data_IF_542402362594
#
_entry.id   IF_542402362594
#
_cell.length_a   1.000
_cell.length_b   1.000
_cell.length_c   1.000
_cell.angle_alpha   90.00
_cell.angle_beta   90.00
_cell.angle_gamma   90.00
#
_symmetry.space_group_name_H-M   'P 1'
#
loop_
_entity.id
_entity.type
_entity.pdbx_description
1 polymer ?
#
# COMPACT_ATOMS: atom_id res chain seq x y z
N UNK A 1 7.91 10.06 -12.47
CA UNK A 1 8.65 8.85 -11.61
C UNK A 1 7.63 7.85 -11.96
N UNK A 2 8.18 6.42 -11.94
CA UNK A 2 7.00 5.44 -11.59
C UNK A 2 6.71 5.87 -10.01
N UNK A 3 5.70 5.46 -9.39
CA UNK A 3 5.32 5.67 -7.99
C UNK A 3 4.38 4.16 -7.61
N UNK A 4 4.87 3.22 -7.36
CA UNK A 4 3.99 2.26 -6.96
C UNK A 4 3.24 2.59 -5.34
N UNK A 5 2.03 2.37 -4.98
CA UNK A 5 1.31 2.47 -3.74
C UNK A 5 0.42 1.05 -3.45
N UNK A 6 0.19 0.80 -1.99
CA UNK A 6 -0.37 -0.83 -1.78
C UNK A 6 -1.78 -0.46 -0.85
N UNK A 7 -2.78 -0.46 -2.04
CA UNK A 7 -4.18 -0.50 -1.66
C UNK A 7 -4.91 -1.57 -1.07
N UNK A 8 -6.22 -1.90 -0.58
CA UNK A 8 -6.92 -2.44 -0.30
C UNK A 8 -7.84 -3.53 -1.53
N UNK A 9 -7.79 -4.13 -1.54
CA UNK A 9 -8.26 -4.84 -2.49
C UNK A 9 -9.22 -4.80 -2.89
N UNK A 10 -10.23 -4.73 -1.66
CA UNK A 10 -11.61 -4.64 -1.36
C UNK A 10 -12.52 -3.66 -1.68
N UNK A 11 -11.24 -1.88 -1.91
CA UNK A 11 -11.56 -1.02 -1.78
C UNK A 11 -10.22 -0.54 -2.56
N UNK A 12 -9.74 -0.42 -3.28
CA UNK A 12 -8.77 0.49 -3.96
C UNK A 12 -8.53 1.79 -3.84
N UNK A 13 -9.40 2.35 -3.95
CA UNK A 13 -9.51 4.11 -3.20
C UNK A 13 -8.80 4.17 -1.82
N UNK A 14 -8.64 3.44 -1.17
CA UNK A 14 -7.98 3.29 0.20
C UNK A 14 -6.38 2.67 0.33
N UNK A 15 -5.47 3.50 0.65
CA UNK A 15 -4.12 3.39 0.15
C UNK A 15 -3.68 3.19 1.84
N UNK A 16 -2.61 2.40 1.78
CA UNK A 16 -1.81 1.83 3.10
C UNK A 16 -1.04 3.86 3.73
N UNK A 17 -1.40 3.88 4.31
CA UNK A 17 -0.98 5.29 5.39
C UNK A 17 0.55 5.33 5.21
N UNK A 18 1.24 6.28 5.02
CA UNK A 18 2.72 6.68 4.60
C UNK A 18 3.43 6.05 6.43
N UNK A 19 2.44 6.38 7.75
CA UNK A 19 2.75 5.59 8.66
C UNK A 19 3.04 4.38 8.88
N UNK A 20 2.21 3.68 8.06
CA UNK A 20 2.36 1.67 8.24
C UNK A 20 0.87 1.63 8.61
N UNK A 21 0.07 2.44 9.64
CA UNK A 21 -1.15 2.36 11.03
C UNK A 21 -2.06 2.00 10.11
N UNK A 22 -2.67 2.13 9.03
CA UNK A 22 -4.10 2.12 8.09
C UNK A 22 -4.08 2.18 7.05
N UNK A 23 -5.36 1.81 6.62
CA UNK A 23 -5.87 2.21 5.05
C UNK A 23 -6.58 3.02 4.96
N UNK A 24 -6.32 4.18 4.28
CA UNK A 24 -6.86 5.78 4.72
C UNK A 24 -7.20 6.08 3.03
N UNK A 25 -8.38 7.12 2.94
CA UNK A 25 -8.55 7.83 1.83
C UNK A 25 -7.65 8.91 1.13
N UNK A 26 -7.48 9.58 2.81
CA UNK A 26 -7.19 11.15 2.67
C UNK A 26 -5.63 11.35 2.99
N UNK A 27 -5.31 10.62 4.14
CA UNK A 27 -3.67 11.16 4.15
C UNK A 27 -2.80 10.22 3.28
N UNK A 28 -1.47 10.93 3.20
CA UNK A 28 -0.13 10.64 2.43
C UNK A 28 -0.13 9.09 2.00
N UNK A 29 -0.15 8.31 0.88
CA UNK A 29 0.14 6.81 1.14
C UNK A 29 1.23 7.03 1.09
N UNK A 30 1.86 5.41 1.54
CA UNK A 30 2.93 4.61 1.69
C UNK A 30 3.50 4.50 -0.20
N UNK A 31 4.74 5.34 -0.69
CA UNK A 31 5.06 5.15 -1.93
C UNK A 31 6.03 4.15 -1.92
N UNK A 32 6.03 4.29 -3.14
CA UNK A 32 7.26 2.98 -3.23
C UNK A 32 7.72 3.14 -4.71
N UNK A 33 9.31 3.13 -5.06
CA UNK A 33 9.67 3.48 -6.20
C UNK A 33 10.17 2.38 -7.32
N UNK A 34 9.48 1.39 -6.69
CA UNK A 34 9.16 0.40 -7.93
C UNK A 34 8.22 -1.07 -7.53
N UNK A 35 7.45 -2.10 -7.66
CA UNK A 35 6.47 -2.67 -7.80
C UNK A 35 7.18 -3.96 -6.54
N UNK A 36 8.61 -3.69 -6.81
CA UNK A 36 9.18 -4.97 -6.25
C UNK A 36 9.44 -4.53 -4.41
N UNK A 37 9.64 -3.09 -4.44
CA UNK A 37 9.96 -2.73 -2.99
C UNK A 37 8.61 -2.33 -2.18
N UNK A 38 7.83 -2.68 -3.59
CA UNK A 38 5.98 -2.90 -2.50
C UNK A 38 5.69 -4.08 -2.13
N UNK A 39 6.67 -4.89 -2.80
CA UNK A 39 5.80 -6.50 -2.46
C UNK A 39 7.11 -6.72 -1.52
N UNK A 40 7.81 -6.45 -1.54
CA UNK A 40 8.34 -6.97 -0.49
C UNK A 40 8.74 -6.46 1.09
N UNK A 41 7.90 -5.14 0.88
CA UNK A 41 7.00 -4.77 2.14
C UNK A 41 6.16 -5.26 2.79
N UNK A 42 5.18 -5.60 1.59
CA UNK A 42 3.48 -6.51 1.64
C UNK A 42 4.38 -7.91 2.33
N UNK A 43 5.18 -8.45 2.15
CA UNK A 43 5.17 -9.81 2.55
C UNK A 43 6.21 -9.69 3.84
N UNK A 44 6.54 -8.79 4.03
CA UNK A 44 7.59 -8.36 5.43
C UNK A 44 6.31 -8.46 6.46
N UNK A 45 5.39 -7.89 6.49
CA UNK A 45 4.59 -7.72 7.00
C UNK A 45 3.22 -8.24 7.13
N UNK A 46 2.93 -9.39 6.65
CA UNK A 46 1.62 -9.87 6.14
C UNK A 46 1.25 -10.32 7.56
N UNK A 47 1.44 -10.57 8.46
CA UNK A 47 1.28 -10.76 9.64
C UNK A 47 1.44 -9.76 10.15
N UNK A 48 1.57 -8.48 10.02
CA UNK A 48 1.15 -7.51 10.71
C UNK A 48 0.01 -6.65 10.18
N UNK A 49 -0.55 -5.77 11.87
CA UNK A 49 -1.86 -4.96 11.46
C UNK A 49 -1.09 -3.49 10.71
N UNK A 50 -1.95 -2.75 9.84
CA UNK A 50 -3.60 -3.50 8.95
C UNK A 50 -3.37 -4.59 7.88
N UNK A 51 -2.47 -5.01 7.70
CA UNK A 51 -1.92 -5.88 6.26
C UNK A 51 -2.49 -7.59 6.78
N UNK A 52 -2.66 -7.73 8.10
CA UNK A 52 -2.98 -8.98 8.37
C UNK A 52 -4.41 -9.06 8.03
N UNK A 53 -4.53 -10.67 7.80
CA UNK A 53 -5.62 -10.88 6.66
C UNK A 53 -6.63 -10.08 5.61
N UNK A 54 -5.62 -9.12 5.51
CA UNK A 54 -5.94 -8.22 3.97
C UNK A 54 -5.71 -8.89 3.22
N UNK A 55 -6.52 -8.16 1.68
CA UNK A 55 -6.30 -8.84 0.33
C UNK A 55 -5.55 -6.89 -0.04
N UNK A 56 -4.25 -7.46 0.02
CA UNK A 56 -3.57 -6.20 -0.95
C UNK A 56 -3.49 -5.95 -2.33
N UNK A 57 -3.11 -4.93 -2.55
CA UNK A 57 -2.82 -5.11 -4.09
C UNK A 57 -1.94 -3.59 -4.18
N UNK A 58 -0.84 -4.09 -5.02
CA UNK A 58 -0.13 -3.27 -5.48
C UNK A 58 -0.39 -2.23 -6.74
N UNK A 59 -0.47 -1.12 -7.09
CA UNK A 59 -1.13 -0.11 -8.14
C UNK A 59 0.18 0.84 -8.22
N UNK A 60 0.31 1.20 -9.87
CA UNK A 60 0.55 2.20 -10.04
C UNK A 60 -0.12 3.88 -9.76
N UNK A 61 0.61 4.81 -8.85
CA UNK A 61 -0.15 6.37 -8.57
C UNK A 61 0.41 6.45 -9.95
N UNK A 62 -0.19 7.02 -10.61
CA UNK A 62 -0.41 8.05 -11.77
C UNK A 62 -0.37 9.83 -11.27
N UNK A 63 -1.07 10.01 -9.70
CA UNK A 63 -1.47 11.01 -8.92
C UNK A 63 -0.11 11.32 -8.29
N UNK A 64 1.25 10.78 -8.18
CA UNK A 64 1.97 11.18 -7.31
C UNK A 64 3.10 11.78 -8.23
#
# INVERSE_FOLDING_TARGET
MQTFVIALGAAPHMKLSQAGDGFTATDAPMAFDSHQAAYDYLVRHTEDDPLKGVRAEIIEDLSL
#
